data_IF_863905132886
#
_entry.id   IF_863905132886
#
_cell.length_a   1.000
_cell.length_b   1.000
_cell.length_c   1.000
_cell.angle_alpha   90.00
_cell.angle_beta   90.00
_cell.angle_gamma   90.00
#
_symmetry.space_group_name_H-M   'P 1'
#
loop_
_entity.id
_entity.type
_entity.pdbx_description
1 polymer ?
#
# COMPACT_ATOMS: atom_id res chain seq x y z
N UNK A 1 20.68 -0.20 6.31
CA UNK A 1 20.40 0.68 4.83
C UNK A 1 19.46 1.21 4.52
N UNK A 2 19.08 2.45 4.15
CA UNK A 2 17.71 2.92 3.58
C UNK A 2 17.46 2.28 2.33
N UNK A 3 15.90 1.16 1.94
CA UNK A 3 15.56 1.22 0.90
C UNK A 3 14.29 1.81 0.26
N UNK A 4 14.23 2.54 -0.89
CA UNK A 4 12.88 3.09 -1.16
C UNK A 4 12.42 2.09 -2.29
N UNK A 5 10.93 1.97 -2.03
CA UNK A 5 10.33 0.94 -3.16
C UNK A 5 9.07 2.28 -3.45
N UNK A 6 9.35 2.27 -4.63
CA UNK A 6 8.73 2.88 -5.47
C UNK A 6 7.33 2.26 -6.13
N UNK A 7 6.01 2.84 -5.78
CA UNK A 7 4.64 2.55 -6.59
C UNK A 7 4.65 3.13 -8.07
N UNK A 8 3.52 2.99 -8.62
CA UNK A 8 3.73 3.60 -9.93
C UNK A 8 3.67 4.75 -9.80
N UNK A 9 2.85 5.63 -9.21
CA UNK A 9 3.11 7.20 -8.45
C UNK A 9 4.31 7.90 -8.64
N UNK A 10 5.20 7.29 -8.27
CA UNK A 10 6.78 7.63 -7.98
C UNK A 10 7.21 8.10 -9.28
N UNK A 11 7.40 6.88 -10.14
CA UNK A 11 7.86 6.65 -11.21
C UNK A 11 6.97 8.02 -12.45
N UNK A 12 5.52 7.64 -12.29
CA UNK A 12 4.98 8.84 -13.04
C UNK A 12 5.19 10.31 -12.72
N UNK A 13 5.37 10.82 -11.45
CA UNK A 13 5.88 11.77 -11.12
C UNK A 13 6.93 12.48 -11.58
N UNK A 14 8.41 11.32 -11.71
CA UNK A 14 9.69 11.35 -12.14
C UNK A 14 10.46 11.36 -11.07
N UNK A 15 10.12 10.96 -9.72
CA UNK A 15 11.13 10.21 -8.86
C UNK A 15 12.29 9.44 -9.58
N UNK A 16 13.66 9.98 -9.17
CA UNK A 16 15.04 9.53 -9.72
C UNK A 16 16.30 9.57 -8.14
N UNK A 17 16.22 8.89 -7.32
CA UNK A 17 17.05 8.53 -6.45
C UNK A 17 18.29 8.29 -6.55
N UNK A 18 19.48 9.03 -6.29
CA UNK A 18 20.35 9.17 -6.60
C UNK A 18 21.29 8.23 -5.72
N UNK A 19 20.83 8.55 -4.54
CA UNK A 19 21.74 8.02 -3.39
C UNK A 19 21.59 6.52 -2.78
N UNK A 20 19.41 5.91 -3.13
CA UNK A 20 19.49 5.53 -2.53
C UNK A 20 19.56 4.14 -2.87
N UNK A 21 18.69 3.06 -2.21
CA UNK A 21 18.65 1.62 -3.09
C UNK A 21 17.18 1.55 -3.39
N UNK A 22 17.15 1.57 -4.70
CA UNK A 22 16.03 1.37 -5.16
C UNK A 22 15.37 -0.31 -5.50
N UNK A 23 14.16 0.05 -5.10
CA UNK A 23 12.89 -1.39 -5.05
C UNK A 23 11.73 -1.04 -5.78
N UNK A 24 11.14 -1.97 -6.90
CA UNK A 24 9.72 -2.01 -7.09
C UNK A 24 9.22 -3.20 -7.47
N UNK A 25 8.22 -3.58 -7.50
CA UNK A 25 7.49 -5.22 -7.86
C UNK A 25 7.04 -5.16 -9.62
N UNK A 26 6.81 -6.11 -10.42
CA UNK A 26 6.70 -6.71 -11.23
C UNK A 26 5.17 -5.97 -11.65
N UNK A 27 4.47 -6.01 -10.80
CA UNK A 27 2.94 -5.11 -11.48
C UNK A 27 3.09 -4.30 -11.26
N UNK A 28 4.14 -3.30 -10.66
CA UNK A 28 4.03 -2.02 -10.97
C UNK A 28 4.81 -1.43 -12.25
N UNK A 29 5.82 -2.12 -12.46
CA UNK A 29 6.19 -2.27 -13.97
C UNK A 29 5.25 -2.66 -14.99
N UNK A 30 4.21 -3.69 -15.10
CA UNK A 30 3.52 -3.93 -16.11
C UNK A 30 2.06 -2.71 -16.25
N UNK A 31 1.71 -2.00 -14.93
CA UNK A 31 1.29 -1.06 -15.11
C UNK A 31 1.56 0.22 -15.45
N UNK A 32 2.52 0.85 -16.10
CA UNK A 32 3.59 1.36 -17.02
C UNK A 32 3.72 1.78 -18.38
N UNK A 33 2.58 2.53 -18.94
CA UNK A 33 2.52 2.61 -19.80
C UNK A 33 2.91 3.68 -20.80
N UNK A 34 3.55 4.56 -20.19
CA UNK A 34 4.34 5.33 -21.04
C UNK A 34 5.70 5.14 -21.28
N UNK A 35 5.91 5.33 -22.31
CA UNK A 35 7.62 4.87 -22.94
C UNK A 35 8.86 5.21 -22.29
N UNK A 36 8.27 6.69 -22.07
CA UNK A 36 9.27 7.16 -21.74
C UNK A 36 9.81 6.80 -20.46
N UNK A 37 8.88 6.82 -19.27
CA UNK A 37 9.06 5.98 -18.20
C UNK A 37 9.42 4.75 -18.05
N UNK A 38 8.89 3.96 -19.02
CA UNK A 38 9.50 2.51 -19.20
C UNK A 38 10.95 2.59 -19.46
N UNK A 39 11.34 3.41 -20.55
CA UNK A 39 12.80 3.56 -20.93
C UNK A 39 13.64 4.09 -19.73
N UNK A 40 12.85 5.12 -19.19
CA UNK A 40 13.84 5.17 -17.99
C UNK A 40 14.01 4.35 -16.58
N UNK A 41 13.15 3.43 -16.51
CA UNK A 41 12.79 2.17 -15.88
C UNK A 41 13.86 1.37 -16.12
N UNK A 42 14.10 1.11 -17.59
CA UNK A 42 15.04 0.18 -18.06
C UNK A 42 16.21 0.42 -17.78
N UNK A 43 16.33 2.05 -18.19
CA UNK A 43 18.15 2.56 -17.34
C UNK A 43 18.22 2.15 -16.08
N UNK A 44 16.99 2.47 -15.79
CA UNK A 44 17.54 1.97 -13.76
C UNK A 44 17.92 1.16 -13.40
N UNK A 45 17.02 -0.25 -13.90
CA UNK A 45 17.17 -1.76 -13.53
C UNK A 45 19.00 -1.87 -14.34
N UNK A 46 18.99 -1.50 -15.76
CA UNK A 46 20.12 -2.00 -16.46
C UNK A 46 21.38 -1.60 -15.37
N UNK A 47 21.02 -0.13 -15.12
CA UNK A 47 22.57 0.20 -14.11
C UNK A 47 22.65 -0.05 -13.00
N UNK A 48 21.35 -1.33 -12.30
CA UNK A 48 21.59 -1.47 -11.18
C UNK A 48 21.30 -1.05 -10.28
N UNK A 49 20.31 0.09 -10.70
CA UNK A 49 20.19 1.04 -9.55
C UNK A 49 18.88 0.82 -8.88
N UNK A 50 18.24 0.50 -9.88
CA UNK A 50 16.59 -0.41 -9.46
C UNK A 50 17.10 -2.10 -9.34
N UNK A 51 16.10 -2.04 -8.75
CA UNK A 51 15.62 -4.01 -8.40
C UNK A 51 14.63 -3.95 -8.22
N UNK A 52 14.05 -4.97 -9.48
CA UNK A 52 12.50 -5.65 -9.66
C UNK A 52 12.45 -7.11 -9.00
N UNK A 53 11.55 -6.62 -7.79
CA UNK A 53 12.04 -8.22 -7.06
C UNK A 53 10.37 -8.55 -6.53
N UNK A 54 9.34 -10.01 -6.65
CA UNK A 54 8.39 -10.59 -6.88
C UNK A 54 8.39 -10.81 -5.29
N UNK A 55 7.54 -10.35 -4.37
CA UNK A 55 7.46 -10.39 -2.94
C UNK A 55 7.42 -12.19 -2.52
N UNK A 56 8.26 -12.64 -1.54
CA UNK A 56 7.52 -13.98 -1.12
C UNK A 56 6.03 -14.20 -0.59
N UNK A 57 5.17 -15.23 -1.09
CA UNK A 57 3.75 -15.29 -0.51
C UNK A 57 3.84 -15.13 0.58
N UNK A 58 4.23 -15.60 1.57
CA UNK A 58 3.92 -15.44 3.36
C UNK A 58 3.71 -14.06 3.34
N UNK A 59 4.36 -12.82 2.47
CA UNK A 59 4.46 -11.77 3.26
C UNK A 59 3.29 -10.64 2.36
N UNK A 60 2.54 -11.26 1.30
CA UNK A 60 1.50 -11.21 0.77
C UNK A 60 0.44 -11.74 1.28
N UNK A 61 0.39 -12.87 2.29
CA UNK A 61 -0.67 -13.42 3.36
C UNK A 61 -1.16 -12.70 4.27
N UNK A 62 0.46 -11.92 4.71
CA UNK A 62 0.19 -10.89 6.21
C UNK A 62 -0.35 -9.33 5.88
N UNK A 63 0.13 -9.13 4.16
CA UNK A 63 -1.08 -7.69 4.20
C UNK A 63 -2.30 -8.51 3.95
N UNK A 64 -2.70 -9.66 3.06
CA UNK A 64 -4.60 -9.22 3.10
C UNK A 64 -4.61 -9.85 4.50
N UNK A 65 -4.58 -10.42 5.25
CA UNK A 65 -4.93 -10.81 6.82
C UNK A 65 -5.09 -9.40 7.40
N UNK A 66 -3.87 -8.57 6.95
CA UNK A 66 -4.35 -6.97 7.64
C UNK A 66 -5.53 -5.93 7.00
N UNK A 67 -5.12 -6.59 5.81
CA UNK A 67 -6.49 -5.28 4.78
C UNK A 67 -7.53 -6.09 5.43
N UNK A 68 -7.63 -7.20 5.16
CA UNK A 68 -9.41 -7.70 6.09
C UNK A 68 -9.87 -7.53 6.78
N UNK A 69 -8.70 -7.03 8.51
CA UNK A 69 -9.14 -6.42 9.66
C UNK A 69 -9.02 -4.87 9.51
N UNK A 70 -8.57 -4.50 8.67
CA UNK A 70 -8.70 -2.74 8.56
C UNK A 70 -10.15 -2.51 7.85
N UNK A 71 -10.72 -3.76 6.68
CA UNK A 71 -12.30 -3.27 6.23
C UNK A 71 -11.11 -2.63 4.50
N UNK A 72 -10.20 -2.92 4.34
CA UNK A 72 -9.73 -2.11 3.52
C UNK A 72 -9.56 -3.14 1.84
N UNK A 73 -9.81 -4.60 2.46
CA UNK A 73 -9.56 -5.62 1.24
C UNK A 73 -9.46 -5.40 -0.36
N UNK A 74 -10.97 -4.59 -0.15
CA UNK A 74 -11.38 -4.22 -1.68
C UNK A 74 -11.03 -2.50 -2.04
N UNK A 75 -10.13 -2.05 -1.23
CA UNK A 75 -9.13 -0.71 -1.92
C UNK A 75 -7.72 -0.60 -2.20
N UNK A 76 -7.52 -2.12 -1.58
CA UNK A 76 -6.17 -2.45 -2.11
C UNK A 76 -6.24 -3.13 -3.44
N UNK A 77 -5.45 -3.00 -4.53
CA UNK A 77 -4.96 -3.57 -5.65
C UNK A 77 -3.96 -4.65 -5.20
N UNK A 78 -4.13 -5.66 -6.50
CA UNK A 78 -2.93 -6.59 -5.92
C UNK A 78 -1.31 -5.89 -6.58
N UNK A 79 -1.24 -4.57 -6.70
CA UNK A 79 -0.22 -4.25 -7.50
C UNK A 79 0.17 -3.13 -5.87
N UNK A 80 -0.55 -2.95 -5.03
CA UNK A 80 -0.44 -1.86 -3.97
C UNK A 80 0.13 -3.57 -2.89
N UNK A 81 -0.63 -4.34 -2.68
CA UNK A 81 -0.59 -5.73 -2.06
C UNK A 81 1.01 -5.84 -2.21
N UNK A 82 1.38 -6.05 -3.48
CA UNK A 82 3.22 -6.61 -3.66
C UNK A 82 3.83 -5.60 -3.16
N UNK A 83 3.77 -4.48 -3.45
CA UNK A 83 4.43 -3.16 -3.45
C UNK A 83 4.52 -2.94 -1.32
N UNK A 84 3.74 -2.98 -0.50
CA UNK A 84 3.59 -3.70 1.03
C UNK A 84 4.34 -4.68 1.46
N UNK A 85 3.87 -5.67 0.39
CA UNK A 85 4.28 -6.99 0.99
C UNK A 85 5.86 -7.39 0.70
N UNK A 86 6.67 -6.61 -0.36
CA UNK A 86 8.26 -6.07 -0.70
C UNK A 86 8.57 -5.32 0.46
N UNK A 87 7.88 -4.55 1.16
CA UNK A 87 8.16 -3.30 2.61
C UNK A 87 8.49 -4.26 3.78
N UNK A 88 7.41 -5.37 3.75
CA UNK A 88 7.79 -6.00 4.67
C UNK A 88 9.17 -7.24 4.68
N UNK A 89 9.15 -7.79 3.44
CA UNK A 89 10.02 -8.57 3.32
C UNK A 89 11.60 -8.10 3.23
N UNK A 90 11.86 -6.69 3.02
CA UNK A 90 13.15 -6.16 3.11
C UNK A 90 13.19 -5.90 4.50
N UNK A 91 11.93 -5.17 4.86
CA UNK A 91 12.35 -4.79 6.80
C UNK A 91 13.18 -6.53 7.36
N UNK A 92 12.69 -7.81 7.08
CA UNK A 92 13.04 -8.82 8.01
C UNK A 92 14.55 -9.17 6.89
N UNK A 93 14.59 -8.63 5.89
CA UNK A 93 16.76 -8.49 5.49
C UNK A 93 17.38 -7.57 6.17
N UNK A 94 16.71 -7.26 7.26
CA UNK A 94 17.35 -5.84 7.80
C UNK A 94 17.52 -4.87 7.10
N UNK A 95 16.99 -4.20 5.99
CA UNK A 95 16.83 -3.08 5.30
C UNK A 95 15.79 -2.23 6.08
N UNK A 96 16.09 -1.39 6.65
CA UNK A 96 14.94 0.09 6.70
C UNK A 96 14.23 0.56 5.31
N UNK A 97 12.68 -0.15 4.68
CA UNK A 97 12.08 0.33 3.47
C UNK A 97 11.21 1.47 3.84
N UNK A 98 11.04 2.25 2.84
CA UNK A 98 10.59 3.35 2.81
C UNK A 98 9.74 3.06 1.18
N UNK A 99 8.26 3.24 1.76
CA UNK A 99 7.38 3.26 0.61
C UNK A 99 7.12 4.54 -0.02
N UNK A 100 6.86 4.40 -1.78
CA UNK A 100 6.81 6.16 -1.64
C UNK A 100 5.94 5.67 -2.72
N UNK A 101 4.95 6.70 -2.36
CA UNK A 101 3.48 5.88 -2.86
C UNK A 101 2.31 7.36 -2.77
N UNK A 102 1.74 8.37 -3.49
CA UNK A 102 0.50 9.47 -2.85
C UNK A 102 -0.96 8.54 -2.83
N UNK A 103 -0.92 6.93 -2.84
CA UNK A 103 -2.16 6.90 -2.66
C UNK A 103 -2.11 6.82 -1.33
N UNK A 104 -3.31 6.88 -0.62
CA UNK A 104 -3.82 7.14 0.91
C UNK A 104 -3.89 5.44 1.20
N UNK A 105 -4.91 4.86 0.56
CA UNK A 105 -4.94 3.47 1.03
C UNK A 105 -3.92 2.41 1.01
N UNK A 106 -2.37 2.70 0.11
CA UNK A 106 -1.24 1.95 0.63
C UNK A 106 -0.65 2.64 1.50
N UNK A 107 -0.59 4.26 2.07
CA UNK A 107 -0.17 4.95 3.49
C UNK A 107 -0.63 4.29 4.21
N UNK A 108 -2.16 4.36 4.47
CA UNK A 108 -2.60 4.11 5.52
C UNK A 108 -2.33 2.49 5.83
N UNK A 109 -2.27 1.53 4.98
CA UNK A 109 -1.83 0.33 5.14
C UNK A 109 -0.43 0.10 5.53
N UNK A 110 0.69 0.85 5.06
CA UNK A 110 2.24 0.65 5.33
C UNK A 110 2.12 1.33 7.13
N UNK A 111 1.28 2.13 7.31
CA UNK A 111 0.86 2.59 8.88
C UNK A 111 0.66 1.71 9.61
N UNK A 112 -0.44 1.20 8.91
CA UNK A 112 -1.15 -0.55 10.18
C UNK A 112 -0.24 -1.28 10.08
N UNK A 113 1.20 -1.47 9.25
CA UNK A 113 1.84 -2.81 9.22
C UNK A 113 3.24 -2.80 9.61
N UNK A 114 3.06 -0.83 10.24
CA UNK A 114 4.39 -0.29 10.89
C UNK A 114 5.67 -0.21 9.94
N UNK A 115 5.30 -0.26 8.93
CA UNK A 115 6.12 0.17 7.71
C UNK A 115 6.43 1.80 7.37
N UNK A 116 7.18 1.97 7.09
CA UNK A 116 7.36 3.89 6.89
C UNK A 116 7.26 3.94 5.20
N UNK A 117 6.56 5.02 5.19
CA UNK A 117 5.94 5.37 3.61
C UNK A 117 6.25 7.23 3.61
N UNK A 118 6.29 7.66 2.64
CA UNK A 118 6.01 8.98 1.82
C UNK A 118 5.48 8.83 0.85
N UNK A 119 4.69 10.41 0.93
CA UNK A 119 3.93 10.92 -0.47
C UNK A 119 5.18 11.68 -1.13
N UNK A 120 4.72 11.99 -2.46
CA UNK A 120 5.63 12.92 -3.17
C UNK A 120 4.95 14.45 -3.57
N UNK A 121 3.95 14.67 -3.83
CA UNK A 121 2.98 15.89 -3.61
C UNK A 121 2.03 15.86 -2.59
N UNK A 122 1.52 14.84 -1.99
CA UNK A 122 0.78 14.79 -1.11
C UNK A 122 1.17 14.87 0.67
N UNK A 123 0.59 15.68 1.03
CA UNK A 123 1.25 15.54 2.67
C UNK A 123 1.12 14.11 3.22
N UNK A 124 1.63 13.12 3.77
CA UNK A 124 1.14 11.84 4.33
C UNK A 124 -0.04 11.97 5.23
N UNK A 125 -0.35 10.86 5.61
CA UNK A 125 -1.32 10.61 6.19
C UNK A 125 -0.80 11.00 7.97
N UNK A 126 -2.40 11.91 8.12
CA UNK A 126 -2.10 12.31 9.54
C UNK A 126 -2.81 11.38 10.51
N UNK A 127 -3.52 10.59 10.25
CA UNK A 127 -4.27 9.74 10.84
C UNK A 127 -4.92 8.35 10.13
N UNK A 128 -4.37 7.21 10.83
CA UNK A 128 -4.81 5.86 10.60
C UNK A 128 -6.42 6.22 10.48
N UNK A 129 -7.14 5.36 9.60
CA UNK A 129 -8.40 4.77 9.48
C UNK A 129 -8.57 3.07 9.65
N UNK A 130 -9.47 2.89 10.32
CA UNK A 130 -10.19 1.67 9.97
C UNK A 130 -11.28 1.45 9.05
N UNK A 131 -11.97 0.57 8.55
CA UNK A 131 -12.89 0.84 7.95
C UNK A 131 -14.19 -0.42 8.64
N UNK A 132 -15.72 0.08 8.57
CA UNK A 132 -16.65 -0.65 9.36
C UNK A 132 -17.63 -1.11 8.02
N UNK A 133 -18.37 -1.87 7.63
CA UNK A 133 -18.86 -2.16 6.81
C UNK A 133 -20.96 -1.67 7.57
N UNK A 134 -21.20 -0.93 7.02
CA UNK A 134 -22.89 -0.66 7.67
C UNK A 134 -23.55 -0.78 6.86
N UNK A 135 -24.87 -1.36 7.13
CA UNK A 135 -26.23 -1.21 6.50
C UNK A 135 -26.80 0.15 6.50
N UNK A 136 -27.14 0.91 5.13
CA UNK A 136 -28.11 1.87 4.86
C UNK A 136 -29.38 2.10 4.99
N UNK A 137 -30.16 0.93 4.73
CA UNK A 137 -30.98 0.41 5.17
C UNK A 137 -31.45 -0.20 6.38
N UNK A 138 -30.81 -1.09 7.27
CA UNK A 138 -31.14 -1.61 8.84
C UNK A 138 -30.36 -0.82 9.75
N UNK A 139 -29.24 -0.30 9.08
CA UNK A 139 -27.76 0.76 10.35
C UNK A 139 -27.03 -0.57 10.88
N UNK A 140 -27.16 -1.51 10.97
CA UNK A 140 -26.19 -2.61 11.47
C UNK A 140 -25.10 -2.87 10.89
N UNK A 141 -24.14 -3.11 11.51
CA UNK A 141 -22.73 -2.70 11.31
C UNK A 141 -22.24 -3.97 11.55
N UNK A 142 -21.07 -4.38 10.25
CA UNK A 142 -20.43 -5.56 10.18
C UNK A 142 -18.86 -5.53 10.09
N UNK A 143 -18.04 -6.36 10.85
CA UNK A 143 -17.15 -6.06 11.40
C UNK A 143 -16.22 -7.21 10.02
N UNK A 144 -17.33 -7.71 9.33
CA UNK A 144 -16.20 -9.04 8.52
C UNK A 144 -16.91 -8.66 7.21
N UNK A 145 -16.70 -8.91 6.18
CA UNK A 145 -16.97 -8.80 5.02
C UNK A 145 -18.30 -9.84 5.00
N UNK A 146 -19.67 -9.43 4.04
CA UNK A 146 -20.15 -9.95 3.94
C UNK A 146 -20.08 -10.59 2.43
N UNK A 147 -20.80 -11.72 2.19
CA UNK A 147 -20.94 -12.41 0.65
C UNK A 147 -21.81 -11.11 -0.06
N UNK A 148 -21.21 -11.00 -0.99
CA UNK A 148 -21.79 -10.26 -2.32
C UNK A 148 -22.07 -9.04 -2.12
N UNK A 149 -21.21 -8.44 -0.85
CA UNK A 149 -21.11 -6.94 0.07
C UNK A 149 -22.98 -6.29 0.37
N UNK A 150 -23.92 -7.30 0.33
CA UNK A 150 -24.98 -7.45 0.89
C UNK A 150 -25.85 -7.60 1.97
N UNK A 151 -26.36 -6.74 2.65
CA UNK A 151 -26.53 -7.43 3.81
C UNK A 151 -27.80 -8.46 4.04
N UNK A 152 -27.34 -9.33 4.99
CA UNK A 152 -27.99 -10.64 4.97
C UNK A 152 -29.19 -10.72 5.79
N UNK A 153 -29.56 -9.18 6.05
CA UNK A 153 -30.83 -8.83 7.16
C UNK A 153 -32.12 -8.26 6.60
N UNK A 154 -31.29 -7.53 5.14
CA UNK A 154 -32.98 -6.77 4.25
C UNK A 154 -31.71 -6.68 2.72
N UNK A 155 -31.12 -7.26 2.25
CA UNK A 155 -30.79 -7.45 1.16
C UNK A 155 -29.96 -5.68 0.58
N UNK A 156 -29.86 -4.85 1.20
CA UNK A 156 -29.30 -4.01 0.93
C UNK A 156 -27.84 -3.74 0.51
N UNK A 157 -27.56 -3.04 -0.35
CA UNK A 157 -26.12 -3.12 -0.61
C UNK A 157 -25.22 -2.41 0.46
N UNK A 158 -24.10 -2.79 0.99
CA UNK A 158 -23.10 -2.64 2.51
C UNK A 158 -22.45 -1.17 1.88
N UNK A 159 -22.21 -0.35 2.41
CA UNK A 159 -21.10 0.90 2.72
C UNK A 159 -20.16 0.95 3.34
N UNK A 160 -19.09 1.55 3.39
CA UNK A 160 -17.79 1.44 4.15
C UNK A 160 -17.90 2.61 4.87
N UNK A 161 -17.67 2.82 6.39
CA UNK A 161 -17.61 4.16 6.77
C UNK A 161 -16.41 3.89 7.72
N UNK A 162 -15.05 4.89 7.71
CA UNK A 162 -14.34 5.28 9.20
C UNK A 162 -15.08 4.66 9.99
N UNK A 163 -14.49 3.58 10.93
CA UNK A 163 -14.94 3.03 12.18
C UNK A 163 -13.98 3.78 13.30
N UNK A 164 -12.95 4.17 13.62
CA UNK A 164 -12.20 4.92 14.41
C UNK A 164 -11.14 6.28 13.27
N UNK A 165 -11.12 6.96 13.89
CA UNK A 165 -9.96 7.99 13.99
C UNK A 165 -8.89 7.88 15.41
N UNK A 166 -7.70 7.24 14.62
CA UNK A 166 -6.81 7.07 16.08
C UNK A 166 -5.52 7.67 15.07
N UNK A 167 -4.67 8.84 15.93
CA UNK A 167 -3.65 9.53 15.71
C UNK A 167 -3.09 8.76 15.37
N UNK A 168 -2.18 8.77 14.33
CA UNK A 168 -0.93 8.27 13.97
C UNK A 168 0.37 8.63 15.07
N UNK A 169 0.91 7.34 15.52
CA UNK A 169 1.64 7.51 16.38
C UNK A 169 3.52 8.05 16.19
N UNK A 170 4.13 8.84 15.96
CA UNK A 170 5.28 9.10 15.53
C UNK A 170 5.91 8.00 16.24
N UNK A 171 6.29 6.54 15.83
CA UNK A 171 7.83 6.25 16.32
C UNK A 171 8.72 7.11 15.98
N UNK A 172 9.09 7.85 17.29
CA UNK A 172 10.70 8.79 16.98
C UNK A 172 11.28 9.11 15.19
N UNK A 173 11.29 10.08 14.88
CA UNK A 173 12.36 10.81 15.01
C UNK A 173 13.33 10.77 15.45
N UNK A 174 14.61 10.42 15.11
CA UNK A 174 16.07 11.22 15.35
C UNK A 174 16.77 10.99 14.27
#
# INVERSE_FOLDING_TARGET
MYALILDSSAFIQGLNPQNEAVYTVPLVVEELRDGFIVARLRIMETTGRLKIVEPEERYLGVVEDESLRMGESHALSATDKQVLALGLQLSDDELEPVIVSDDYSVQNMADALGLRHRGLATPGIKRRFTWTLYCPGCRREYAEPQPDDVCPICGTELKRRPSRKRGVTRRGGV
#
